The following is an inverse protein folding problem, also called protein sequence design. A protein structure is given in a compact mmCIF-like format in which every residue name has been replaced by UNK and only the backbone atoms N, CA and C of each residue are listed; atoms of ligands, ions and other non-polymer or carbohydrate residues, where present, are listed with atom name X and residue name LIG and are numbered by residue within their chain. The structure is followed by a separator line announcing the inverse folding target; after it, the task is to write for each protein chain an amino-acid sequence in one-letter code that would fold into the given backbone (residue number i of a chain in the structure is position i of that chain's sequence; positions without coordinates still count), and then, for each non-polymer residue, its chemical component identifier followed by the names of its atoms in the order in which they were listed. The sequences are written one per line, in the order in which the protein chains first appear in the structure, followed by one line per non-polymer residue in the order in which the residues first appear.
data_IF_876052108401
#
_entry.id   IF_876052108401
#
_cell.length_a   1.000
_cell.length_b   1.000
_cell.length_c   1.000
_cell.angle_alpha   90.00
_cell.angle_beta   90.00
_cell.angle_gamma   90.00
#
_symmetry.space_group_name_H-M   'P 1'
#
loop_
_entity.id
_entity.type
_entity.pdbx_description
1 polymer ?
#
# COMPACT_ATOMS: atom_id res chain seq x y z
N UNK A 1 -4.54 -7.81 -22.81
CA UNK A 1 -5.66 -7.21 -21.95
C UNK A 1 -5.23 -6.27 -20.42
N UNK A 2 -6.17 -5.06 -20.61
CA UNK A 2 -5.88 -4.51 -19.05
C UNK A 2 -6.93 -3.96 -18.41
N UNK A 3 -7.32 -4.35 -17.33
CA UNK A 3 -8.35 -4.45 -16.51
C UNK A 3 -7.81 -3.78 -15.50
N UNK A 4 -8.28 -2.39 -14.68
CA UNK A 4 -7.75 -1.35 -13.94
C UNK A 4 -8.54 -0.77 -13.00
N UNK A 5 -8.85 -1.60 -11.81
CA UNK A 5 -9.23 -0.81 -10.80
C UNK A 5 -8.59 0.56 -9.82
N UNK A 6 -9.73 1.26 -10.05
CA UNK A 6 -8.72 2.86 -9.21
C UNK A 6 -9.88 3.05 -8.23
N UNK A 7 -11.11 2.18 -8.04
CA UNK A 7 -12.20 2.79 -6.72
C UNK A 7 -11.83 2.78 -5.47
N UNK A 8 -10.37 2.00 -5.32
CA UNK A 8 -10.25 2.44 -3.76
C UNK A 8 -8.84 3.66 -3.70
N UNK A 9 -8.57 4.28 -5.00
CA UNK A 9 -7.49 5.45 -5.23
C UNK A 9 -7.85 6.70 -4.50
N UNK A 10 -6.86 7.20 -3.53
CA UNK A 10 -7.32 8.43 -2.64
C UNK A 10 -6.77 9.67 -3.85
N UNK A 11 -7.66 10.28 -4.33
CA UNK A 11 -6.65 11.56 -4.95
C UNK A 11 -6.69 11.67 -6.61
N UNK A 12 -6.07 12.43 -7.54
CA UNK A 12 -6.01 13.32 -8.75
C UNK A 12 -5.90 11.55 -9.53
N UNK A 13 -6.74 11.14 -10.27
CA UNK A 13 -6.63 9.91 -11.25
C UNK A 13 -6.30 10.35 -12.18
N UNK A 14 -5.92 11.66 -12.50
CA UNK A 14 -5.14 11.17 -13.53
C UNK A 14 -3.59 11.26 -13.79
N UNK A 15 -3.12 11.59 -12.59
CA UNK A 15 -1.73 10.61 -12.50
C UNK A 15 -1.22 9.23 -12.53
N UNK A 16 -2.48 8.45 -11.82
CA UNK A 16 -2.71 6.85 -12.38
C UNK A 16 -2.93 6.60 -13.66
N UNK A 17 -3.77 7.47 -14.31
CA UNK A 17 -3.93 7.26 -15.31
C UNK A 17 -2.80 7.22 -16.36
N UNK A 18 -2.13 8.48 -16.68
CA UNK A 18 -0.68 8.68 -16.90
C UNK A 18 -0.08 7.43 -16.69
N UNK A 19 0.47 7.44 -15.36
CA UNK A 19 1.31 5.73 -15.38
C UNK A 19 0.93 4.78 -15.93
N UNK A 20 -0.56 4.44 -15.44
CA UNK A 20 -1.17 3.14 -16.48
C UNK A 20 -1.10 2.97 -17.76
N UNK A 21 -0.82 4.54 -18.36
CA UNK A 21 -0.67 4.37 -19.82
C UNK A 21 0.34 3.81 -20.50
N UNK A 22 1.32 4.85 -19.91
CA UNK A 22 2.88 4.75 -20.26
C UNK A 22 3.24 3.28 -19.63
N UNK A 23 2.85 2.66 -18.68
CA UNK A 23 3.02 1.06 -18.54
C UNK A 23 1.94 0.06 -19.62
N UNK A 24 1.02 0.39 -19.88
CA UNK A 24 0.26 -0.19 -21.10
C UNK A 24 1.16 -0.55 -22.07
N UNK A 25 1.27 0.76 -22.87
CA UNK A 25 1.80 1.33 -24.09
C UNK A 25 3.00 0.16 -24.28
N UNK A 26 3.78 -0.26 -23.51
CA UNK A 26 4.82 -1.10 -23.57
C UNK A 26 4.73 -2.53 -23.85
N UNK A 27 3.05 -2.99 -23.69
CA UNK A 27 2.49 -4.50 -24.18
C UNK A 27 1.58 -4.59 -25.07
N UNK A 28 1.08 -3.12 -26.27
CA UNK A 28 0.00 -2.84 -27.32
C UNK A 28 -0.96 -3.89 -27.08
N UNK A 29 -1.73 -2.96 -25.94
CA UNK A 29 -2.92 -3.42 -25.26
C UNK A 29 -4.44 -3.25 -26.34
N UNK A 30 -4.39 -4.92 -26.90
CA UNK A 30 -6.09 -4.64 -27.16
C UNK A 30 -7.29 -4.12 -27.07
N UNK A 31 -7.18 -4.20 -25.50
CA UNK A 31 -8.32 -3.52 -25.18
C UNK A 31 -7.92 -3.35 -23.69
N UNK A 32 -8.38 -1.87 -23.04
CA UNK A 32 -8.02 -1.07 -21.84
C UNK A 32 -9.43 -0.62 -21.15
N UNK A 33 -9.63 -1.43 -20.04
CA UNK A 33 -10.86 -0.97 -19.08
C UNK A 33 -10.52 -1.05 -17.99
N UNK A 34 -11.25 0.38 -17.39
CA UNK A 34 -11.03 0.50 -16.38
C UNK A 34 -12.81 0.56 -15.71
N UNK A 35 -12.58 0.05 -14.04
CA UNK A 35 -13.26 0.32 -13.32
C UNK A 35 -13.27 1.46 -12.17
N UNK A 36 -14.58 2.26 -11.76
CA UNK A 36 -13.91 3.26 -10.80
C UNK A 36 -15.65 3.99 -10.73
N UNK A 37 -15.16 4.51 -9.44
CA UNK A 37 -16.46 5.67 -9.11
C UNK A 37 -16.71 6.45 -10.41
N UNK A 38 -17.91 7.24 -10.27
CA UNK A 38 -18.21 8.45 -11.41
C UNK A 38 -17.83 9.26 -11.33
N UNK A 39 -17.10 10.06 -10.07
CA UNK A 39 -16.38 11.24 -10.09
C UNK A 39 -15.38 11.09 -10.28
N UNK A 40 -14.53 9.80 -10.78
CA UNK A 40 -13.05 9.00 -11.50
C UNK A 40 -13.17 9.60 -12.66
N UNK A 41 -14.36 9.51 -13.27
CA UNK A 41 -14.39 9.01 -14.67
C UNK A 41 -13.99 10.43 -15.53
N UNK A 42 -14.48 11.77 -15.08
CA UNK A 42 -13.87 12.83 -16.15
C UNK A 42 -12.48 13.01 -15.80
N UNK A 43 -12.06 12.58 -15.23
CA UNK A 43 -10.29 12.32 -15.38
C UNK A 43 -9.25 11.74 -16.02
N UNK A 44 -9.90 10.87 -16.73
CA UNK A 44 -9.51 9.48 -17.49
C UNK A 44 -10.00 9.82 -18.76
N UNK A 45 -10.55 10.07 -19.47
CA UNK A 45 -10.86 10.89 -20.49
C UNK A 45 -11.98 9.47 -21.15
N UNK A 46 -12.66 9.70 -22.11
CA UNK A 46 -13.42 8.95 -23.00
C UNK A 46 -13.02 8.42 -24.39
N UNK A 47 -12.00 8.48 -24.56
CA UNK A 47 -11.81 8.30 -26.40
C UNK A 47 -10.58 6.57 -25.83
N UNK A 48 -11.58 5.49 -26.57
CA UNK A 48 -10.86 4.20 -26.92
C UNK A 48 -10.58 3.53 -25.34
N UNK A 49 -11.88 4.00 -24.57
CA UNK A 49 -11.61 3.44 -22.98
C UNK A 49 -12.71 2.51 -22.58
N UNK A 50 -12.98 1.67 -22.27
CA UNK A 50 -14.16 1.09 -21.55
C UNK A 50 -14.43 1.29 -20.38
N UNK A 51 -15.11 1.77 -19.91
CA UNK A 51 -15.70 2.59 -18.40
C UNK A 51 -16.34 1.66 -17.36
N UNK A 52 -15.96 0.63 -16.54
CA UNK A 52 -17.45 0.10 -15.57
C UNK A 52 -17.59 1.10 -14.78
N UNK A 53 -18.72 1.77 -14.23
CA UNK A 53 -18.96 2.36 -13.16
C UNK A 53 -19.32 1.06 -11.83
N UNK A 54 -18.40 1.30 -11.33
CA UNK A 54 -18.47 0.30 -9.59
C UNK A 54 -19.38 1.31 -8.87
N UNK A 55 -20.61 0.45 -8.02
CA UNK A 55 -21.32 1.10 -6.96
C UNK A 55 -21.23 0.35 -5.68
N UNK A 56 -21.51 1.01 -4.68
CA UNK A 56 -20.48 1.17 -3.18
C UNK A 56 -20.48 -0.34 -2.78
N UNK A 57 -21.41 -1.21 -3.13
CA UNK A 57 -21.91 -2.51 -3.09
C UNK A 57 -21.68 -3.50 -3.84
N UNK A 58 -20.70 -3.25 -4.74
CA UNK A 58 -20.44 -3.88 -6.19
C UNK A 58 -19.08 -4.79 -5.88
N UNK A 59 -19.17 -6.11 -5.74
CA UNK A 59 -18.37 -7.26 -5.61
C UNK A 59 -17.31 -6.94 -6.99
N UNK A 60 -16.28 -6.37 -6.73
CA UNK A 60 -15.34 -5.78 -7.62
C UNK A 60 -14.97 -7.42 -8.58
N UNK A 61 -14.45 -8.17 -7.46
CA UNK A 61 -14.11 -9.38 -8.17
C UNK A 61 -14.49 -10.28 -9.32
N UNK A 62 -16.41 -10.38 -8.64
CA UNK A 62 -16.91 -10.91 -9.56
C UNK A 62 -17.30 -10.22 -11.21
N UNK A 63 -17.32 -8.55 -10.92
CA UNK A 63 -17.34 -8.18 -12.38
C UNK A 63 -16.39 -8.12 -13.51
N UNK A 64 -14.31 -8.23 -12.20
CA UNK A 64 -13.51 -8.70 -13.54
C UNK A 64 -13.67 -10.09 -13.51
N UNK A 65 -14.28 -11.51 -13.27
CA UNK A 65 -14.15 -12.09 -13.51
C UNK A 65 -14.75 -12.79 -15.09
N UNK A 66 -15.96 -11.67 -14.27
CA UNK A 66 -17.19 -12.15 -15.79
C UNK A 66 -16.34 -11.54 -16.96
N UNK A 67 -15.81 -10.62 -16.97
CA UNK A 67 -15.06 -9.71 -17.79
C UNK A 67 -14.21 -10.39 -18.14
N UNK A 68 -13.15 -10.91 -17.67
CA UNK A 68 -12.35 -11.78 -18.50
C UNK A 68 -12.95 -12.66 -18.97
N UNK A 69 -13.97 -13.80 -18.66
CA UNK A 69 -15.03 -15.14 -18.89
C UNK A 69 -15.54 -14.40 -20.63
N UNK A 70 -15.85 -13.31 -20.31
CA UNK A 70 -16.24 -12.69 -21.90
C UNK A 70 -15.55 -12.09 -22.88
N UNK A 71 -14.84 -11.70 -22.37
CA UNK A 71 -13.26 -11.34 -23.50
C UNK A 71 -12.54 -12.60 -23.63
N UNK A 72 -12.70 -13.73 -23.01
CA UNK A 72 -11.94 -14.93 -23.18
C UNK A 72 -12.96 -15.63 -24.34
N UNK A 73 -14.25 -15.93 -24.06
CA UNK A 73 -15.19 -16.31 -24.92
C UNK A 73 -15.14 -15.34 -26.64
N UNK A 74 -15.16 -13.97 -26.42
CA UNK A 74 -14.88 -13.04 -27.87
C UNK A 74 -13.62 -13.13 -29.00
N UNK A 75 -12.89 -14.47 -28.69
CA UNK A 75 -11.30 -14.96 -29.13
C UNK A 75 -10.17 -13.99 -28.55
N UNK A 76 -10.13 -13.80 -27.27
CA UNK A 76 -9.43 -13.70 -26.58
C UNK A 76 -9.31 -14.74 -25.50
N UNK A 77 -9.00 -16.10 -25.94
CA UNK A 77 -8.95 -17.11 -24.86
C UNK A 77 -7.26 -17.07 -24.45
N UNK A 78 -6.49 -16.89 -25.35
CA UNK A 78 -4.99 -16.95 -25.59
C UNK A 78 -4.30 -16.10 -24.82
N UNK A 79 -4.81 -14.86 -24.76
CA UNK A 79 -5.06 -13.58 -24.43
C UNK A 79 -4.22 -13.46 -22.77
N UNK A 80 -3.43 -12.44 -22.80
CA UNK A 80 -2.38 -12.16 -21.12
C UNK A 80 -3.79 -11.30 -20.42
N UNK A 81 -3.84 -11.26 -20.00
CA UNK A 81 -4.99 -10.58 -18.60
C UNK A 81 -4.06 -9.50 -17.76
N UNK A 82 -3.63 -8.17 -17.67
CA UNK A 82 -3.52 -7.37 -16.72
C UNK A 82 -4.76 -7.11 -16.05
N UNK A 83 -4.25 -7.79 -14.87
CA UNK A 83 -5.45 -6.55 -13.76
C UNK A 83 -4.66 -5.69 -12.76
N UNK A 84 -4.60 -4.31 -12.44
CA UNK A 84 -4.20 -3.51 -12.15
C UNK A 84 -5.15 -3.06 -10.44
N UNK A 85 -4.68 -3.32 -9.51
CA UNK A 85 -5.74 -2.49 -8.61
C UNK A 85 -4.87 -2.10 -7.60
N UNK A 86 -5.24 -1.11 -6.47
CA UNK A 86 -4.87 -0.90 -4.88
C UNK A 86 -5.21 -1.93 -4.10
N UNK A 87 -6.17 -3.04 -4.56
CA UNK A 87 -7.17 -3.89 -3.64
C UNK A 87 -6.22 -5.37 -3.75
N UNK A 88 -5.32 -5.22 -2.66
CA UNK A 88 -4.59 -6.82 -2.48
C UNK A 88 -5.70 -7.73 -2.72
N UNK A 89 -6.52 -7.50 -1.49
CA UNK A 89 -7.47 -8.97 -1.87
C UNK A 89 -8.10 -8.96 -3.22
N UNK A 90 -8.51 -8.22 -4.20
CA UNK A 90 -8.99 -8.31 -5.45
C UNK A 90 -7.73 -8.55 -6.49
N UNK A 91 -6.93 -8.54 -6.14
CA UNK A 91 -5.45 -9.18 -7.19
C UNK A 91 -5.06 -10.13 -6.79
N UNK A 92 -5.25 -10.69 -5.29
CA UNK A 92 -5.10 -12.16 -4.83
C UNK A 92 -6.30 -13.04 -5.21
N UNK A 93 -7.28 -12.73 -5.25
CA UNK A 93 -8.35 -13.65 -5.95
C UNK A 93 -8.22 -13.65 -7.44
N UNK A 94 -8.21 -12.34 -8.17
CA UNK A 94 -8.03 -12.50 -9.94
C UNK A 94 -6.85 -13.12 -10.02
N UNK A 95 -5.24 -13.10 -9.20
CA UNK A 95 -4.66 -14.27 -9.84
C UNK A 95 -5.03 -15.80 -9.75
N UNK A 96 -6.19 -16.49 -9.27
CA UNK A 96 -6.47 -17.30 -8.65
C UNK A 96 -7.17 -17.97 -10.67
N UNK A 97 -7.70 -16.62 -11.31
CA UNK A 97 -8.23 -16.74 -12.26
C UNK A 97 -7.37 -17.38 -13.19
N UNK A 98 -6.31 -17.41 -13.04
CA UNK A 98 -4.92 -17.57 -13.99
C UNK A 98 -5.24 -19.73 -13.90
N UNK A 99 -5.27 -20.06 -15.38
CA UNK A 99 -5.54 -21.86 -15.65
C UNK A 99 -4.64 -22.21 -16.59
N UNK A 100 -5.28 -23.62 -16.94
CA UNK A 100 -4.84 -24.40 -18.06
C UNK A 100 -4.70 -22.91 -19.50
N UNK A 101 -5.71 -22.75 -19.56
CA UNK A 101 -6.33 -21.70 -21.01
C UNK A 101 -6.28 -20.37 -20.94
N UNK A 102 -5.82 -19.96 -19.69
CA UNK A 102 -5.75 -18.32 -19.58
C UNK A 102 -4.69 -18.15 -18.60
N UNK A 103 -3.81 -16.96 -19.09
CA UNK A 103 -2.82 -16.15 -18.21
C UNK A 103 -3.63 -14.76 -17.48
N UNK A 104 -3.43 -14.73 -16.02
CA UNK A 104 -3.70 -13.59 -15.35
C UNK A 104 -2.20 -13.48 -14.31
N UNK A 105 -2.29 -12.06 -15.06
CA UNK A 105 -0.97 -11.02 -14.36
C UNK A 105 -1.63 -10.13 -13.04
N UNK A 106 -1.13 -9.84 -11.97
CA UNK A 106 -1.76 -8.59 -11.23
C UNK A 106 -0.82 -8.23 -10.93
N UNK A 107 -1.14 -6.47 -11.00
CA UNK A 107 0.04 -5.56 -10.12
C UNK A 107 -0.54 -4.54 -9.25
N UNK A 108 0.22 -4.28 -8.38
CA UNK A 108 -0.32 -2.70 -7.15
C UNK A 108 -0.25 -1.50 -8.25
N UNK A 109 -1.26 -1.05 -8.01
CA UNK A 109 -1.08 0.58 -9.21
C UNK A 109 -0.29 1.03 -8.38
N UNK A 110 -0.11 1.38 -7.19
CA UNK A 110 1.49 1.73 -6.58
C UNK A 110 2.79 1.42 -7.04
N UNK A 111 2.80 0.13 -7.92
CA UNK A 111 4.32 -0.09 -8.27
C UNK A 111 3.86 0.56 -9.63
N UNK A 112 2.91 0.46 -10.08
CA UNK A 112 2.72 1.18 -11.82
C UNK A 112 2.83 2.44 -11.43
N UNK A 113 2.69 3.44 -10.89
CA UNK A 113 2.85 4.75 -10.72
C UNK A 113 4.40 4.78 -10.26
N UNK A 114 4.81 4.25 -9.31
CA UNK A 114 6.32 4.33 -9.03
C UNK A 114 7.61 4.09 -9.79
N UNK A 115 6.95 3.08 -10.89
CA UNK A 115 7.63 2.73 -12.01
C UNK A 115 7.88 3.69 -13.29
N UNK A 116 6.75 4.43 -13.44
CA UNK A 116 6.56 5.34 -14.14
C UNK A 116 7.20 6.82 -13.73
N UNK A 117 7.81 7.26 -12.59
CA UNK A 117 8.40 8.15 -11.92
C UNK A 117 9.76 7.84 -11.54
N UNK A 118 9.96 6.71 -11.50
CA UNK A 118 11.99 6.37 -11.64
C UNK A 118 12.45 6.15 -13.20
N UNK A 119 11.67 6.31 -14.31
CA UNK A 119 12.74 6.70 -15.28
C UNK A 119 13.30 5.18 -15.74
N UNK A 120 13.66 4.41 -14.87
CA UNK A 120 13.72 3.08 -15.10
C UNK A 120 13.97 2.40 -16.49
N UNK A 121 14.79 1.68 -17.03
CA UNK A 121 15.41 0.72 -17.74
C UNK A 121 14.48 -0.80 -17.77
N UNK A 122 14.30 -1.68 -18.07
CA UNK A 122 12.96 -2.22 -17.93
C UNK A 122 13.46 -3.83 -16.40
N UNK A 123 13.29 -3.69 -15.65
CA UNK A 123 13.30 -4.53 -14.76
C UNK A 123 11.87 -5.19 -15.14
N UNK A 124 12.19 -6.41 -15.47
CA UNK A 124 11.00 -7.58 -16.05
C UNK A 124 9.82 -7.20 -14.92
N UNK A 125 9.01 -6.72 -15.19
CA UNK A 125 8.05 -6.41 -13.89
C UNK A 125 7.47 -8.67 -14.29
N UNK A 126 8.03 -9.30 -14.20
CA UNK A 126 8.05 -10.81 -13.66
C UNK A 126 7.04 -10.81 -12.22
N UNK A 127 5.63 -11.53 -12.61
CA UNK A 127 4.61 -11.57 -11.31
C UNK A 127 5.69 -11.17 -10.13
N UNK A 128 5.70 -10.60 -9.28
CA UNK A 128 5.46 -10.87 -7.86
C UNK A 128 4.56 -11.94 -7.40
N UNK A 129 4.71 -12.92 -7.73
CA UNK A 129 4.71 -14.45 -7.45
C UNK A 129 5.72 -14.38 -6.11
N UNK A 130 5.56 -12.95 -5.07
CA UNK A 130 6.34 -13.55 -3.65
C UNK A 130 5.17 -14.58 -3.53
N UNK A 131 5.55 -16.06 -3.23
CA UNK A 131 5.74 -17.19 -2.62
C UNK A 131 6.27 -16.38 -1.62
N UNK A 132 5.96 -15.26 -0.81
CA UNK A 132 6.34 -15.23 0.38
C UNK A 132 4.61 -16.30 1.71
N UNK A 133 6.17 -17.55 1.72
CA UNK A 133 5.35 -18.63 2.69
C UNK A 133 5.31 -17.75 3.83
N UNK A 134 4.19 -17.05 4.25
CA UNK A 134 3.49 -16.78 5.48
C UNK A 134 4.39 -15.25 5.90
N UNK A 135 4.63 -14.64 5.22
CA UNK A 135 5.03 -13.10 5.65
C UNK A 135 4.34 -12.48 6.77
N UNK A 136 4.52 -13.42 7.44
CA UNK A 136 3.00 -12.38 9.04
C UNK A 136 3.80 -11.15 9.42
N UNK A 137 3.62 -10.13 9.31
CA UNK A 137 3.93 -8.54 10.01
C UNK A 137 4.57 -8.76 11.44
N UNK A 138 5.39 -8.55 12.05
CA UNK A 138 6.09 -9.21 13.30
C UNK A 138 4.75 -8.30 14.12
N UNK A 139 4.34 -9.56 15.11
CA UNK A 139 3.53 -9.06 15.75
C UNK A 139 3.73 -8.13 17.14
N UNK A 140 2.87 -7.23 17.73
CA UNK A 140 2.80 -6.09 18.12
C UNK A 140 3.71 -6.18 19.75
N UNK A 141 3.56 -7.82 20.18
CA UNK A 141 4.77 -8.30 21.51
C UNK A 141 5.92 -8.09 21.10
N UNK A 142 5.97 -8.94 20.21
CA UNK A 142 7.14 -9.10 19.40
C UNK A 142 8.16 -7.66 19.13
N UNK A 143 7.41 -6.68 18.62
CA UNK A 143 7.92 -5.68 18.16
C UNK A 143 8.43 -4.75 19.40
N UNK A 144 7.60 -4.88 20.37
CA UNK A 144 7.85 -3.89 21.58
C UNK A 144 9.19 -4.61 22.51
N UNK A 145 9.21 -6.15 22.48
CA UNK A 145 10.15 -6.09 23.29
C UNK A 145 11.74 -6.73 22.17
N UNK A 146 11.63 -6.48 21.12
CA UNK A 146 12.83 -5.75 19.80
C UNK A 146 12.82 -4.62 20.51
N UNK A 147 12.17 -3.64 20.56
CA UNK A 147 12.11 -1.71 20.89
C UNK A 147 12.98 -1.83 22.36
N UNK A 148 12.37 -2.15 23.51
CA UNK A 148 13.04 -2.20 24.48
C UNK A 148 14.68 -2.80 24.37
N UNK A 149 15.07 -3.64 23.76
CA UNK A 149 16.32 -4.51 23.35
C UNK A 149 16.84 -3.48 22.52
N UNK A 150 16.58 -2.78 21.65
CA UNK A 150 17.46 -1.79 20.84
C UNK A 150 17.52 -0.10 21.83
N UNK A 151 16.62 0.01 22.35
CA UNK A 151 16.48 1.12 23.34
C UNK A 151 17.56 1.13 24.77
N UNK A 152 18.03 -0.09 25.49
CA UNK A 152 18.51 -0.51 26.25
C UNK A 152 20.21 -0.78 25.16
N UNK A 153 20.45 -1.21 24.16
CA UNK A 153 21.52 -1.75 23.38
C UNK A 153 22.21 -0.26 22.85
N UNK A 154 21.10 0.70 22.14
CA UNK A 154 22.04 1.86 22.17
C UNK A 154 21.80 2.98 23.59
N UNK A 155 21.82 2.72 24.65
CA UNK A 155 21.59 3.58 25.70
C UNK A 155 20.38 4.85 24.93
N UNK A 156 19.43 4.44 24.58
CA UNK A 156 18.19 5.70 24.26
C UNK A 156 17.69 5.57 25.77
N UNK A 157 18.03 5.65 27.18
CA UNK A 157 17.40 5.39 28.09
C UNK A 157 17.22 6.63 28.80
N UNK A 158 17.82 7.96 28.33
CA UNK A 158 17.85 8.77 28.76
C UNK A 158 17.43 10.10 27.90
N UNK A 159 16.68 11.18 28.68
CA UNK A 159 16.05 12.34 27.79
C UNK A 159 16.84 13.09 26.98
N UNK A 160 18.25 12.99 27.33
CA UNK A 160 19.02 13.83 26.29
C UNK A 160 19.81 12.44 25.36
N UNK A 161 18.95 11.27 24.93
CA UNK A 161 19.63 10.67 23.99
C UNK A 161 18.07 9.52 23.75
N UNK A 162 17.17 10.69 23.83
CA UNK A 162 16.12 10.29 23.65
C UNK A 162 15.76 9.61 21.57
N UNK A 163 15.35 8.62 21.69
CA UNK A 163 15.23 8.16 19.94
C UNK A 163 14.31 8.86 19.71
N UNK A 164 14.66 9.51 18.27
CA UNK A 164 13.56 10.05 17.40
C UNK A 164 12.25 8.94 17.15
N UNK A 165 11.31 9.20 16.86
CA UNK A 165 10.11 8.46 16.55
C UNK A 165 10.01 8.05 14.87
N UNK A 166 10.51 9.14 14.43
CA UNK A 166 10.83 8.59 12.98
C UNK A 166 12.05 7.63 12.26
N UNK A 167 12.68 7.53 13.45
CA UNK A 167 13.61 6.34 13.27
C UNK A 167 13.61 5.31 13.52
N UNK A 168 12.82 5.15 14.32
CA UNK A 168 12.84 3.86 15.25
C UNK A 168 12.06 2.66 14.22
N UNK A 169 11.52 3.44 13.54
CA UNK A 169 11.14 2.12 12.16
C UNK A 169 12.30 1.55 11.04
N UNK A 170 13.35 2.58 11.25
CA UNK A 170 14.84 1.80 10.65
C UNK A 170 15.56 1.07 11.40
N UNK A 171 15.41 1.35 12.37
CA UNK A 171 16.05 0.39 12.92
C UNK A 171 15.80 -0.80 13.48
N UNK A 172 14.21 -1.02 13.67
CA UNK A 172 13.46 -2.30 13.75
C UNK A 172 13.77 -3.11 12.28
N UNK A 173 13.87 -2.37 11.12
CA UNK A 173 13.87 -2.78 9.95
C UNK A 173 14.84 -3.52 9.95
N UNK A 174 16.70 -2.95 10.58
CA UNK A 174 17.53 -3.15 10.56
C UNK A 174 17.85 -4.58 11.13
N UNK A 175 16.99 -5.03 11.85
CA UNK A 175 17.08 -6.10 13.42
C UNK A 175 16.07 -7.18 12.56
N UNK A 176 14.79 -6.62 12.03
CA UNK A 176 14.29 -7.26 11.93
C UNK A 176 13.34 -6.69 10.35
N UNK A 177 13.52 -7.53 9.56
CA UNK A 177 13.07 -6.92 8.27
C UNK A 177 11.27 -7.02 7.79
N UNK A 178 10.65 -8.24 8.92
CA UNK A 178 9.21 -8.33 9.60
C UNK A 178 8.54 -6.65 9.68
N UNK A 179 9.39 -6.00 10.39
CA UNK A 179 9.45 -4.58 10.59
C UNK A 179 8.92 -3.44 9.37
N UNK A 180 9.27 -4.14 8.29
CA UNK A 180 9.35 -2.87 7.57
C UNK A 180 7.74 -2.55 7.20
N UNK A 181 7.30 -1.41 6.36
CA UNK A 181 6.41 -1.14 6.20
C UNK A 181 5.29 -1.79 5.06
N UNK A 182 4.60 -2.87 5.67
CA UNK A 182 3.30 -3.55 4.14
C UNK A 182 2.58 -2.19 4.22
N UNK A 183 2.55 -2.16 3.16
CA UNK A 183 0.82 -1.01 2.69
C UNK A 183 -0.75 -1.28 2.98
N UNK A 184 -0.25 -2.90 2.74
CA UNK A 184 -1.93 -3.41 2.47
C UNK A 184 -1.77 -4.04 4.38
N UNK A 185 -1.41 -3.96 5.30
CA UNK A 185 -1.58 -4.58 6.45
C UNK A 185 -1.92 -3.49 7.68
N UNK A 186 -2.82 -3.58 7.97
CA UNK A 186 -3.02 -1.91 9.21
C UNK A 186 -2.14 -1.95 10.52
N UNK A 187 -1.50 -3.57 10.57
CA UNK A 187 -1.04 -3.46 11.86
C UNK A 187 0.58 -2.92 11.57
N UNK A 188 0.82 -3.46 10.38
CA UNK A 188 2.31 -2.97 9.67
C UNK A 188 2.32 -1.50 9.86
N UNK A 189 1.37 -1.01 9.13
CA UNK A 189 1.27 0.44 9.03
C UNK A 189 1.27 1.13 10.74
N UNK A 190 0.53 1.09 11.41
CA UNK A 190 0.16 1.40 12.69
C UNK A 190 1.22 0.91 14.16
N UNK A 191 2.57 0.20 13.29
CA UNK A 191 3.08 -0.90 14.35
C UNK A 191 3.47 0.06 15.15
N UNK A 192 4.57 1.25 15.03
CA UNK A 192 5.15 2.21 15.25
C UNK A 192 4.37 3.08 16.52
N UNK A 193 3.07 3.44 16.14
CA UNK A 193 2.14 3.94 16.83
C UNK A 193 1.68 3.35 17.96
N UNK A 194 1.58 1.99 17.48
CA UNK A 194 1.05 0.99 18.30
C UNK A 194 2.26 0.89 19.93
N UNK A 195 3.53 1.04 19.31
CA UNK A 195 4.88 0.46 20.11
C UNK A 195 4.63 1.48 21.48
N UNK A 196 4.38 2.80 20.43
CA UNK A 196 4.43 4.08 21.37
C UNK A 196 3.25 4.51 22.16
N UNK A 197 1.78 3.83 21.61
CA UNK A 197 0.85 4.08 22.64
C UNK A 197 0.95 2.83 23.73
N UNK A 198 1.34 1.79 23.69
CA UNK A 198 1.62 0.85 24.44
C UNK A 198 2.52 1.48 25.36
N UNK A 199 3.76 2.02 25.14
CA UNK A 199 4.72 2.70 25.67
C UNK A 199 4.32 4.00 26.60
N UNK A 200 2.72 4.52 26.28
CA UNK A 200 2.14 5.30 27.07
C UNK A 200 1.39 5.22 28.23
N UNK A 201 0.84 3.75 28.11
CA UNK A 201 0.07 3.42 28.64
C UNK A 201 0.62 2.50 29.99
N UNK A 202 1.96 2.13 29.34
CA UNK A 202 3.03 1.45 30.61
C UNK A 202 3.83 2.35 31.27
N UNK A 203 3.81 4.07 30.88
CA UNK A 203 4.25 4.60 31.39
C UNK A 203 6.39 5.20 31.15
N UNK A 204 6.38 4.36 29.92
CA UNK A 204 7.62 3.90 29.59
C UNK A 204 8.63 5.37 28.83
N UNK A 205 6.88 5.57 27.79
CA UNK A 205 7.27 6.83 26.64
C UNK A 205 6.62 8.34 27.65
N UNK A 206 7.08 9.23 28.79
CA UNK A 206 6.63 10.06 29.25
C UNK A 206 6.80 11.19 28.34
N UNK A 207 6.30 11.79 27.58
CA UNK A 207 6.14 13.31 26.59
C UNK A 207 6.55 13.96 27.47
N UNK A 208 7.49 14.75 26.92
CA UNK A 208 8.05 16.36 27.17
C UNK A 208 6.78 17.24 27.31
N UNK A 209 5.74 16.88 28.58
CA UNK A 209 4.54 17.77 28.58
C UNK A 209 5.19 18.90 28.98
N UNK A 210 5.31 20.05 28.44
CA UNK A 210 5.65 21.03 28.47
C UNK A 210 4.99 21.93 30.07
N UNK A 211 5.71 21.48 30.61
CA UNK A 211 5.80 22.07 31.81
C UNK A 211 6.18 23.50 31.94
N UNK A 212 5.20 24.03 31.80
CA UNK A 212 5.80 25.61 31.73
C UNK A 212 6.22 26.19 33.66
N UNK A 213 7.37 26.96 33.10
CA UNK A 213 7.50 26.80 35.03
C UNK A 213 6.56 28.22 35.12
N UNK A 214 5.59 27.59 36.11
CA UNK A 214 4.95 28.54 36.75
C UNK A 214 5.87 28.83 37.86
N UNK A 215 6.67 29.62 37.64
CA UNK A 215 7.66 30.40 38.43
C UNK A 215 7.34 31.98 38.21
N UNK A 216 6.57 32.79 39.35
CA UNK A 216 7.28 33.91 39.67
C UNK A 216 6.57 34.80 40.49
N UNK A 217 6.43 34.41 41.42
CA UNK A 217 5.48 35.30 42.61
C UNK A 217 5.75 36.75 42.61
N UNK A 218 5.13 37.93 42.41
CA UNK A 218 5.32 38.98 43.10
C UNK A 218 4.68 39.16 44.11
N UNK A 219 5.10 39.11 45.42
CA UNK A 219 5.67 39.96 46.49
C UNK A 219 4.98 41.73 45.98
N UNK A 220 4.48 41.48 46.63
CA UNK A 220 4.03 43.40 46.76
C UNK A 220 5.35 44.07 47.51
N UNK A 221 5.56 45.15 47.40
CA UNK A 221 5.24 46.19 48.57
C UNK A 221 5.12 46.88 48.68
N UNK A 222 4.40 47.24 50.06
CA UNK A 222 3.99 48.76 50.66
C UNK A 222 3.18 49.60 49.69
#
# INVERSE_FOLDING_TARGET
MFLIDVTRHLGPVLHVADAVRAYSARFEPAVTEWFGKPAQFSAIGTEGTHFHQVGFETNLYQKISARIDALAADGYSDAIFHVLSHDGHLLNAATKLSGASRTVTCAGLGAVVREAKDGGSPRRVQALVSTETSSSSIPLSEAIELTKKLLAEQNYISSDRALKLSSLRGLLVQRDSRARVHRFDLNSTKLISNIVQDGRTKGWCQGRSKSRPVGRSKSEPV
#
